data_IF_313999332762
#
_entry.id   IF_313999332762
#
_cell.length_a   1.000
_cell.length_b   1.000
_cell.length_c   1.000
_cell.angle_alpha   90.00
_cell.angle_beta   90.00
_cell.angle_gamma   90.00
#
_symmetry.space_group_name_H-M   'P 1'
#
loop_
_entity.id
_entity.type
_entity.pdbx_description
1 polymer ?
#
# COMPACT_ATOMS: atom_id res chain seq x y z
N UNK A 1 12.15 -32.83 12.18
CA UNK A 1 12.07 -31.51 12.70
C UNK A 1 11.84 -30.66 11.38
N UNK A 2 10.71 -29.99 11.61
CA UNK A 2 9.94 -29.08 10.32
C UNK A 2 11.19 -28.21 10.46
N UNK A 3 11.03 -27.63 8.82
CA UNK A 3 12.11 -26.13 8.98
C UNK A 3 10.83 -25.11 8.94
N UNK A 4 10.88 -24.25 10.24
CA UNK A 4 9.96 -22.96 9.87
C UNK A 4 10.24 -22.11 8.85
N UNK A 5 9.67 -22.26 7.46
CA UNK A 5 9.90 -21.31 6.90
C UNK A 5 10.02 -19.92 7.26
N UNK A 6 11.11 -19.14 7.53
CA UNK A 6 11.75 -17.92 8.18
C UNK A 6 10.06 -17.11 7.44
N UNK A 7 9.37 -16.57 8.33
CA UNK A 7 7.89 -15.75 7.50
C UNK A 7 9.32 -14.72 7.14
N UNK A 8 8.75 -13.80 6.35
CA UNK A 8 9.71 -12.74 5.83
C UNK A 8 9.17 -11.58 6.35
N UNK A 9 9.59 -11.00 6.99
CA UNK A 9 9.39 -9.47 7.62
C UNK A 9 8.29 -8.66 6.53
N UNK A 10 7.36 -8.48 6.37
CA UNK A 10 6.75 -7.74 5.69
C UNK A 10 7.42 -6.18 5.09
N UNK A 11 7.27 -6.10 3.70
CA UNK A 11 7.87 -4.39 3.44
C UNK A 11 6.83 -3.63 2.95
N UNK A 12 6.83 -2.54 3.37
CA UNK A 12 5.96 -1.19 3.71
C UNK A 12 6.14 0.03 3.23
N UNK A 13 5.99 0.13 2.13
CA UNK A 13 6.39 1.45 1.78
C UNK A 13 5.13 2.75 1.45
N UNK A 14 5.55 4.01 2.34
CA UNK A 14 4.59 4.99 2.25
C UNK A 14 5.54 6.13 1.37
N UNK A 15 4.42 6.41 0.31
CA UNK A 15 4.53 7.81 -0.44
C UNK A 15 4.21 9.21 0.14
N UNK A 16 5.39 9.43 0.97
CA UNK A 16 4.39 10.86 2.10
C UNK A 16 4.89 12.41 1.67
N UNK A 17 4.44 12.96 1.64
CA UNK A 17 4.29 14.41 1.32
C UNK A 17 3.65 14.86 2.32
N UNK A 18 5.01 15.87 2.96
CA UNK A 18 5.06 16.25 4.52
C UNK A 18 4.07 17.42 4.44
N UNK A 19 4.00 18.26 3.26
CA UNK A 19 2.79 19.17 3.38
C UNK A 19 1.43 18.92 2.94
N UNK A 20 1.31 17.77 3.75
CA UNK A 20 -0.20 16.91 3.40
C UNK A 20 -0.70 16.74 4.71
N UNK A 21 -1.60 17.14 5.26
CA UNK A 21 -1.88 16.32 7.31
C UNK A 21 -2.21 14.83 6.92
N UNK A 22 -2.97 14.83 5.63
CA UNK A 22 -3.12 13.07 5.51
C UNK A 22 -1.96 12.57 5.80
N UNK A 23 -1.07 12.74 5.09
CA UNK A 23 0.25 11.90 4.93
C UNK A 23 1.16 11.81 5.85
N UNK A 24 0.91 12.91 6.98
CA UNK A 24 1.64 13.35 8.04
C UNK A 24 0.96 12.18 9.10
N UNK A 25 -0.39 11.91 8.69
CA UNK A 25 -1.07 11.35 10.27
C UNK A 25 -0.63 9.78 9.69
N UNK A 26 -1.00 9.26 8.59
CA UNK A 26 -0.75 7.94 8.19
C UNK A 26 0.52 7.46 8.50
N UNK A 27 2.01 8.33 8.55
CA UNK A 27 3.35 8.34 8.98
C UNK A 27 3.13 8.07 10.42
N UNK A 28 3.19 8.69 11.36
CA UNK A 28 2.65 8.74 12.51
C UNK A 28 2.01 7.25 12.87
N UNK A 29 0.62 6.76 12.32
CA UNK A 29 0.38 5.88 12.12
C UNK A 29 1.04 4.55 12.15
N UNK A 30 1.85 4.71 10.89
CA UNK A 30 2.75 3.67 10.98
C UNK A 30 3.86 3.11 11.75
N UNK A 31 4.34 4.34 11.94
CA UNK A 31 5.19 4.27 13.35
C UNK A 31 5.17 4.20 14.49
N UNK A 32 4.32 4.53 14.90
CA UNK A 32 3.13 4.04 16.30
C UNK A 32 3.01 2.58 16.32
N UNK A 33 2.50 1.71 15.03
CA UNK A 33 2.49 0.50 14.81
C UNK A 33 3.67 -0.60 15.31
N UNK A 34 4.75 0.54 14.83
CA UNK A 34 6.44 -0.32 15.14
C UNK A 34 6.87 -0.24 16.63
N UNK A 35 6.37 0.86 17.09
CA UNK A 35 6.89 1.24 18.40
C UNK A 35 6.06 1.09 19.64
N UNK A 36 4.68 0.69 19.64
CA UNK A 36 3.41 0.85 20.36
C UNK A 36 3.03 -0.74 20.25
N UNK A 37 2.16 -1.17 21.64
CA UNK A 37 1.22 -2.10 21.38
C UNK A 37 0.28 -2.01 19.83
N UNK A 38 0.03 -3.48 19.16
CA UNK A 38 -1.20 -3.10 18.03
C UNK A 38 -1.85 -3.92 18.42
N UNK A 39 -3.28 -3.97 18.22
CA UNK A 39 -4.28 -2.88 18.83
C UNK A 39 -3.53 -1.99 19.93
N UNK A 40 -4.21 -0.65 20.20
CA UNK A 40 -3.44 -0.05 21.21
C UNK A 40 -4.34 -0.60 22.29
N UNK A 41 -3.97 -0.60 23.49
CA UNK A 41 -5.38 -0.78 25.06
C UNK A 41 -5.12 -2.10 25.39
N UNK A 42 -4.65 -3.28 24.33
CA UNK A 42 -4.34 -4.84 25.12
C UNK A 42 -3.02 -5.13 25.73
N UNK A 43 -3.18 -5.82 27.26
CA UNK A 43 -2.35 -5.40 28.17
C UNK A 43 -0.99 -6.65 27.50
N UNK A 44 -1.43 -7.91 26.78
CA UNK A 44 -0.71 -8.55 25.91
C UNK A 44 -0.28 -8.31 24.20
N UNK A 45 -0.80 -6.60 23.89
CA UNK A 45 -0.46 -6.50 21.98
C UNK A 45 0.84 -6.33 22.61
N UNK A 46 1.79 -6.97 21.69
CA UNK A 46 2.92 -6.56 20.90
C UNK A 46 3.30 -5.33 19.87
N UNK A 47 4.18 -4.79 19.57
CA UNK A 47 4.08 -4.11 18.55
C UNK A 47 3.68 -4.69 16.84
N UNK A 48 3.74 -4.23 15.94
CA UNK A 48 3.84 -4.83 14.69
C UNK A 48 5.31 -4.71 14.04
N UNK A 49 5.77 -6.01 13.46
CA UNK A 49 6.90 -6.03 13.03
C UNK A 49 7.01 -6.14 11.70
N UNK A 50 7.27 -4.82 10.93
CA UNK A 50 7.77 -4.66 9.44
C UNK A 50 8.74 -3.98 9.35
N UNK A 51 9.24 -3.77 8.13
CA UNK A 51 10.04 -3.20 7.65
C UNK A 51 9.32 -1.38 6.70
N UNK A 52 9.26 -0.44 7.51
CA UNK A 52 9.24 0.79 6.62
C UNK A 52 9.67 1.44 6.15
N UNK A 53 9.65 1.79 4.34
CA UNK A 53 10.53 2.55 3.85
C UNK A 53 9.81 3.91 3.62
N UNK A 54 10.33 4.92 3.63
CA UNK A 54 9.32 6.34 3.59
C UNK A 54 10.05 7.17 2.55
N UNK A 55 9.19 7.31 1.63
CA UNK A 55 9.67 8.41 0.34
C UNK A 55 9.06 9.54 -0.01
N UNK A 56 9.64 10.45 0.71
CA UNK A 56 9.49 11.73 0.50
C UNK A 56 9.46 12.31 -0.90
N UNK A 57 8.38 13.02 -0.87
CA UNK A 57 8.43 14.19 -2.42
C UNK A 57 8.44 13.43 -3.58
N UNK A 58 8.41 12.52 -3.88
CA UNK A 58 8.87 11.45 -5.04
C UNK A 58 7.53 10.55 -4.66
N UNK A 59 7.22 10.51 -6.52
CA UNK A 59 5.70 10.07 -7.14
C UNK A 59 6.18 8.14 -7.24
N UNK A 60 5.45 7.27 -6.96
CA UNK A 60 6.31 5.93 -7.45
C UNK A 60 6.88 5.76 -9.01
N UNK A 61 7.80 4.87 -8.57
CA UNK A 61 8.08 4.51 -10.35
C UNK A 61 7.02 4.34 -11.04
N UNK A 62 7.04 4.07 -12.65
CA UNK A 62 5.84 3.58 -13.60
C UNK A 62 5.69 2.32 -13.24
N UNK A 63 6.82 1.13 -12.89
CA UNK A 63 6.37 0.13 -12.41
C UNK A 63 5.95 -0.37 -11.20
N UNK A 64 6.23 0.22 -9.83
CA UNK A 64 5.66 0.51 -8.78
C UNK A 64 4.16 1.00 -9.24
N UNK A 65 4.48 2.06 -9.65
CA UNK A 65 2.20 2.50 -9.95
C UNK A 65 1.66 0.76 -10.78
N UNK A 66 1.95 0.10 -11.10
CA UNK A 66 1.28 -1.14 -12.13
C UNK A 66 1.08 -1.43 -10.68
N UNK A 67 2.11 -2.35 -10.10
CA UNK A 67 2.17 -2.82 -8.50
C UNK A 67 0.55 -2.47 -8.30
N UNK A 68 0.92 -1.20 -7.66
CA UNK A 68 -0.01 -0.72 -6.70
C UNK A 68 -1.19 -0.54 -6.98
N UNK A 69 -1.61 -0.83 -8.64
CA UNK A 69 -2.84 -0.87 -9.43
C UNK A 69 -3.70 -2.22 -8.39
N UNK A 70 -2.58 -3.01 -8.72
CA UNK A 70 -3.06 -4.51 -8.48
C UNK A 70 -3.08 -4.79 -7.17
N UNK A 71 -2.71 -3.88 -6.54
CA UNK A 71 -3.01 -3.74 -4.75
C UNK A 71 -3.79 -3.18 -4.53
N UNK A 72 -4.77 -2.43 -4.91
CA UNK A 72 -5.64 -1.38 -4.47
C UNK A 72 -7.03 -2.12 -4.39
N UNK A 73 -7.69 -1.94 -3.68
CA UNK A 73 -8.73 -2.88 -3.54
C UNK A 73 -9.22 -2.59 -4.60
N UNK A 74 -9.95 -3.96 -5.27
CA UNK A 74 -11.22 -4.14 -6.63
C UNK A 74 -12.15 -3.36 -6.69
N UNK A 75 -12.07 -1.72 -6.90
CA UNK A 75 -13.15 -1.04 -7.02
C UNK A 75 -13.87 -1.24 -8.26
N UNK A 76 -14.94 -2.71 -8.60
CA UNK A 76 -15.55 -3.11 -9.34
C UNK A 76 -15.13 -3.27 -10.70
N UNK A 77 -14.88 -4.10 -11.02
CA UNK A 77 -14.22 -4.89 -12.45
C UNK A 77 -13.05 -4.80 -12.75
N UNK A 78 -12.02 -5.83 -12.84
CA UNK A 78 -10.74 -5.91 -12.84
C UNK A 78 -10.30 -5.30 -14.47
N UNK A 79 -11.22 -4.92 -15.64
CA UNK A 79 -11.29 -4.70 -16.79
C UNK A 79 -11.54 -3.44 -17.04
N UNK A 80 -11.45 -2.23 -15.89
CA UNK A 80 -11.56 -0.82 -16.10
C UNK A 80 -10.23 -0.13 -16.81
N UNK A 81 -10.63 0.48 -17.73
CA UNK A 81 -9.49 1.76 -18.56
C UNK A 81 -9.40 2.87 -17.42
N UNK A 82 -10.15 3.02 -16.09
CA UNK A 82 -10.06 3.98 -15.47
C UNK A 82 -9.32 3.54 -13.91
N UNK A 83 -8.71 2.49 -13.82
CA UNK A 83 -8.07 2.06 -12.78
C UNK A 83 -7.31 3.19 -11.86
N UNK A 84 -6.60 3.79 -13.18
CA UNK A 84 -5.24 4.55 -13.00
C UNK A 84 -6.01 5.80 -12.04
N UNK A 85 -7.25 6.36 -12.59
CA UNK A 85 -7.82 7.30 -12.06
C UNK A 85 -8.23 7.53 -10.19
N UNK A 86 -7.70 6.07 -9.61
CA UNK A 86 -8.09 5.82 -8.22
C UNK A 86 -6.56 6.87 -7.57
N UNK A 87 -5.54 6.71 -7.93
CA UNK A 87 -4.36 7.16 -7.78
C UNK A 87 -4.61 8.92 -8.15
N UNK A 88 -5.61 9.41 -9.02
CA UNK A 88 -5.72 11.01 -9.03
C UNK A 88 -6.40 11.76 -7.58
N UNK A 89 -6.27 12.98 -7.29
CA UNK A 89 -6.40 13.45 -6.23
C UNK A 89 -7.83 14.49 -7.60
N UNK A 90 -8.66 14.94 -6.40
CA UNK A 90 -9.77 15.61 -6.53
C UNK A 90 -9.23 17.48 -6.38
N UNK A 91 -7.86 17.20 -6.47
CA UNK A 91 -7.60 18.60 -6.24
C UNK A 91 -7.44 19.59 -7.55
N UNK A 92 -7.62 20.92 -7.41
CA UNK A 92 -7.68 21.83 -9.38
C UNK A 92 -6.88 21.81 -9.69
N UNK A 93 -5.57 21.61 -9.30
CA UNK A 93 -4.76 21.29 -10.08
C UNK A 93 -4.11 19.60 -11.09
N UNK A 94 -5.21 19.12 -10.59
CA UNK A 94 -5.69 17.46 -11.58
C UNK A 94 -6.17 17.89 -12.67
N UNK A 95 -6.15 16.86 -14.44
CA UNK A 95 -6.46 17.14 -14.79
C UNK A 95 -7.71 16.97 -15.32
N UNK A 96 -8.58 18.11 -16.02
CA UNK A 96 -9.90 17.59 -16.36
C UNK A 96 -10.36 15.30 -17.48
N UNK A 97 -11.32 14.73 -17.50
CA UNK A 97 -11.03 13.98 -17.82
C UNK A 97 -11.19 13.85 -19.28
N UNK A 98 -10.74 14.91 -20.23
CA UNK A 98 -9.99 14.07 -21.84
C UNK A 98 -8.48 14.41 -21.28
N UNK A 99 -7.62 15.05 -20.40
CA UNK A 99 -6.47 15.04 -20.28
C UNK A 99 -6.10 14.19 -19.06
N UNK A 100 -6.70 13.28 -18.58
CA UNK A 100 -6.21 12.16 -17.62
C UNK A 100 -5.22 11.18 -18.09
N UNK A 101 -4.15 11.36 -17.50
CA UNK A 101 -3.44 10.26 -17.81
C UNK A 101 -3.98 8.68 -17.99
N UNK A 102 -4.02 8.10 -18.99
CA UNK A 102 -4.16 6.40 -19.22
C UNK A 102 -3.03 5.32 -19.00
N UNK A 103 -1.96 5.71 -18.27
CA UNK A 103 -0.84 5.41 -18.81
C UNK A 103 -0.13 5.20 -17.08
N UNK A 104 1.22 4.43 -16.66
CA UNK A 104 1.48 4.59 -15.22
C UNK A 104 2.29 6.05 -15.58
N UNK A 105 3.17 5.45 -16.67
CA UNK A 105 4.11 6.87 -16.70
C UNK A 105 3.87 7.91 -17.35
N UNK A 106 2.29 8.16 -17.92
CA UNK A 106 1.41 9.55 -17.71
C UNK A 106 1.29 9.96 -16.08
N UNK A 107 1.11 9.34 -15.06
CA UNK A 107 0.87 9.38 -13.86
C UNK A 107 1.81 10.04 -13.33
N UNK A 108 3.09 9.59 -13.16
CA UNK A 108 4.40 9.67 -13.06
C UNK A 108 4.57 11.24 -13.53
N UNK A 109 4.50 11.63 -15.16
CA UNK A 109 4.08 12.97 -15.57
C UNK A 109 3.93 14.10 -14.70
N UNK A 110 2.72 13.36 -14.39
CA UNK A 110 1.56 14.23 -13.89
C UNK A 110 2.07 14.49 -12.62
N UNK A 111 2.49 13.72 -11.89
CA UNK A 111 2.83 13.51 -10.26
C UNK A 111 4.11 14.95 -10.38
N UNK A 112 5.15 14.72 -11.41
CA UNK A 112 6.37 15.22 -11.69
C UNK A 112 6.04 17.11 -11.79
N UNK A 113 5.49 17.48 -12.58
CA UNK A 113 4.71 18.71 -12.51
C UNK A 113 3.49 18.99 -11.74
N UNK A 114 2.80 18.47 -11.25
CA UNK A 114 1.80 18.94 -10.48
C UNK A 114 1.84 17.69 -9.13
N UNK A 115 2.82 17.96 -8.17
CA UNK A 115 2.61 16.65 -7.22
C UNK A 115 1.24 16.57 -6.23
N UNK A 116 -0.05 17.38 -6.32
CA UNK A 116 -1.08 17.50 -5.66
C UNK A 116 -1.93 17.09 -6.62
N UNK A 117 -1.67 16.41 -8.35
CA UNK A 117 -2.28 16.01 -9.19
C UNK A 117 -3.19 14.44 -8.39
N UNK A 118 -1.77 13.70 -8.00
CA UNK A 118 -1.43 12.49 -7.41
C UNK A 118 -2.22 12.79 -5.84
N UNK A 119 -2.97 11.56 -5.15
CA UNK A 119 -3.31 11.15 -4.31
C UNK A 119 -2.49 10.86 -3.15
N UNK A 120 -1.70 11.50 -2.03
CA UNK A 120 -1.43 11.42 -0.90
C UNK A 120 -1.55 11.26 -0.01
N UNK A 121 -1.65 10.12 1.27
CA UNK A 121 -0.14 9.16 0.82
C UNK A 121 -0.39 8.45 0.06
N UNK A 122 0.48 7.28 -0.52
CA UNK A 122 0.26 6.41 -1.03
C UNK A 122 0.98 5.21 -0.10
N UNK A 123 0.46 4.48 0.93
CA UNK A 123 0.87 2.98 1.48
C UNK A 123 0.89 1.54 0.49
N UNK A 124 2.02 1.15 0.65
CA UNK A 124 1.89 -0.36 -0.22
C UNK A 124 2.65 -1.20 0.88
N UNK A 125 1.79 -2.30 0.93
CA UNK A 125 2.65 -3.43 1.32
C UNK A 125 2.93 -4.40 0.30
N UNK A 126 4.31 -4.87 0.22
CA UNK A 126 4.67 -5.52 -0.88
C UNK A 126 4.43 -7.23 -1.25
N UNK A 127 4.86 -7.43 0.65
CA UNK A 127 4.55 -8.59 0.94
C UNK A 127 3.22 -9.36 0.87
N UNK A 128 2.24 -8.66 1.31
CA UNK A 128 0.86 -9.02 1.05
C UNK A 128 0.00 -8.80 0.05
N UNK A 129 0.82 -7.88 -1.06
CA UNK A 129 0.06 -7.02 -2.02
C UNK A 129 -1.50 -6.25 -2.02
N UNK A 130 -0.91 -5.73 -0.95
CA UNK A 130 -2.01 -4.50 -0.56
C UNK A 130 -1.62 -3.43 -0.74
N UNK A 131 -2.56 -2.44 -1.72
CA UNK A 131 -2.11 -1.08 -1.40
C UNK A 131 -3.74 0.22 -0.67
N UNK A 132 -2.97 1.15 -0.14
CA UNK A 132 -3.96 2.38 0.09
C UNK A 132 -3.60 3.69 -0.29
N UNK A 133 -4.01 4.68 -1.15
CA UNK A 133 -4.21 5.64 -1.50
C UNK A 133 -5.31 6.72 -0.98
N UNK A 134 -4.46 8.22 -0.43
CA UNK A 134 -4.98 9.03 0.22
C UNK A 134 -5.89 9.17 1.41
N UNK A 135 -5.93 7.74 1.71
CA UNK A 135 -6.30 7.95 3.12
C UNK A 135 -5.85 7.53 4.55
N UNK A 136 -5.99 7.80 5.72
CA UNK A 136 -5.69 7.34 6.94
C UNK A 136 -6.42 5.72 6.86
N UNK A 137 -7.61 5.38 7.02
CA UNK A 137 -8.14 4.57 7.07
C UNK A 137 -8.23 3.28 6.14
N UNK A 138 -7.51 3.37 4.71
CA UNK A 138 -6.29 2.08 4.20
C UNK A 138 -5.45 1.88 5.00
N UNK A 139 -4.88 2.86 5.71
CA UNK A 139 -3.57 2.30 6.34
C UNK A 139 -3.94 1.34 7.38
N UNK A 140 -5.17 1.79 8.29
CA UNK A 140 -5.84 1.19 9.08
C UNK A 140 -5.99 -0.84 9.00
N UNK A 141 -6.48 -0.64 7.13
CA UNK A 141 -7.04 -2.42 7.02
C UNK A 141 -5.63 -2.72 6.52
N UNK A 142 -4.29 -1.95 6.30
CA UNK A 142 -3.09 -3.00 6.24
C UNK A 142 -2.40 -3.63 7.38
N UNK A 143 -2.35 -3.00 8.22
CA UNK A 143 -1.49 -2.67 10.19
C UNK A 143 -2.85 -4.06 10.62
N UNK A 144 -4.27 -4.36 10.39
CA UNK A 144 -4.95 -5.35 11.13
C UNK A 144 -4.25 -6.35 9.98
N UNK A 145 -4.16 -6.41 8.53
CA UNK A 145 -4.14 -7.18 8.07
C UNK A 145 -2.21 -7.67 8.74
N UNK A 146 -1.74 -7.72 9.25
CA UNK A 146 -0.79 -7.18 9.79
C UNK A 146 -0.99 -7.84 10.73
N UNK A 147 -1.54 -7.29 11.88
CA UNK A 147 -2.02 -7.89 13.21
C UNK A 147 -2.53 -9.55 12.76
N UNK A 148 -3.70 -9.42 12.00
CA UNK A 148 -3.83 -10.91 11.92
C UNK A 148 -2.65 -12.12 11.80
N UNK A 149 -1.87 -11.38 10.29
CA UNK A 149 -0.55 -12.36 10.03
C UNK A 149 -0.04 -12.53 11.28
N UNK A 150 0.20 -11.80 12.02
CA UNK A 150 0.93 -12.27 13.49
C UNK A 150 0.02 -13.02 14.37
N UNK A 151 -1.08 -12.65 14.32
CA UNK A 151 -1.71 -13.82 15.59
C UNK A 151 -2.28 -14.74 14.80
N UNK A 152 -1.60 -15.43 13.56
CA UNK A 152 -2.05 -16.30 13.16
C UNK A 152 -3.36 -16.72 12.71
N UNK A 153 -4.33 -15.52 12.56
CA UNK A 153 -5.90 -15.50 11.99
C UNK A 153 -5.77 -15.85 10.53
N UNK A 154 -4.37 -15.33 9.88
CA UNK A 154 -4.53 -15.05 8.21
C UNK A 154 -3.83 -16.94 7.88
N UNK A 155 -4.70 -17.85 7.14
CA UNK A 155 -4.07 -18.84 6.68
C UNK A 155 -3.07 -18.72 5.61
N UNK A 156 -1.96 -18.31 4.75
CA UNK A 156 -1.44 -18.25 4.10
C UNK A 156 -1.81 -19.53 3.15
N UNK A 157 -2.48 -18.76 1.65
CA UNK A 157 -2.74 -19.28 1.05
C UNK A 157 -1.78 -20.09 -0.03
N UNK A 158 -1.68 -21.88 0.44
CA UNK A 158 -0.42 -22.63 0.17
C UNK A 158 -0.36 -21.93 -1.19
N UNK A 159 1.15 -21.52 -1.23
CA UNK A 159 1.82 -21.50 -2.70
C UNK A 159 1.68 -22.61 -3.34
N UNK A 160 0.96 -22.50 -4.94
CA UNK A 160 0.79 -23.44 -5.51
C UNK A 160 1.58 -24.14 -5.77
N UNK A 161 1.68 -25.26 -5.07
CA UNK A 161 2.54 -26.61 -5.77
C UNK A 161 2.15 -26.94 -7.13
N UNK A 162 2.94 -26.85 -8.05
CA UNK A 162 2.48 -27.35 -9.65
C UNK A 162 2.40 -28.92 -8.68
N UNK A 163 0.93 -29.29 -9.53
CA UNK A 163 0.87 -31.12 -9.46
C UNK A 163 0.80 -31.51 -10.71
N UNK A 164 2.23 -32.54 -10.35
CA UNK A 164 2.75 -33.28 -11.43
C UNK A 164 3.52 -32.42 -12.47
N UNK A 165 4.67 -32.74 -12.54
CA UNK A 165 5.53 -33.33 -13.38
C UNK A 165 6.42 -34.21 -13.65
N UNK A 166 6.57 -35.19 -12.38
CA UNK A 166 7.07 -36.08 -12.45
C UNK A 166 6.40 -37.52 -11.98
N UNK A 167 5.60 -38.31 -13.02
CA UNK A 167 4.89 -39.78 -13.26
C UNK A 167 6.18 -40.21 -14.09
#
# INVERSE_FOLDING_TARGET
MFSAFKKSIPQISIFHNPSLPPSNKALAVLRAALSAPYPPGGASNSPLNFNLEVVENAPPTPDQIRSILDYLPRVRDIDDPHHIAALISSHPSAPSLPDRPHSPEGLVRLAQKSPLALKWPIVVDWTSGRACAGDSEGVKDILEYLRKKRDGEVKEEEDYKPKGWFS
#
